data_IF_307298827275
#
_entry.id   IF_307298827275
#
_cell.length_a   1.000
_cell.length_b   1.000
_cell.length_c   1.000
_cell.angle_alpha   90.00
_cell.angle_beta   90.00
_cell.angle_gamma   90.00
#
_symmetry.space_group_name_H-M   'P 1'
#
loop_
_entity.id
_entity.type
_entity.pdbx_description
1 polymer ?
#
# COMPACT_ATOMS: atom_id res chain seq x y z
N UNK A 1 -4.67 -13.30 -11.99
CA UNK A 1 -3.74 -12.33 -10.91
C UNK A 1 -4.54 -11.00 -11.18
N UNK A 2 -4.37 -10.21 -12.03
CA UNK A 2 -4.32 -8.64 -11.70
C UNK A 2 -6.46 -8.71 -11.70
N UNK A 3 -7.33 -9.41 -11.97
CA UNK A 3 -8.61 -9.01 -11.21
C UNK A 3 -8.92 -9.45 -10.30
N UNK A 4 -8.47 -10.52 -9.52
CA UNK A 4 -8.44 -11.50 -8.57
C UNK A 4 -7.62 -9.68 -7.35
N UNK A 5 -6.71 -9.37 -7.53
CA UNK A 5 -5.93 -8.28 -6.92
C UNK A 5 -6.94 -7.36 -6.97
N UNK A 6 -7.10 -6.49 -7.97
CA UNK A 6 -8.72 -5.70 -8.03
C UNK A 6 -9.92 -5.74 -7.05
N UNK A 7 -9.61 -6.80 -7.52
CA UNK A 7 -11.78 -7.13 -6.48
C UNK A 7 -11.30 -7.30 -5.27
N UNK A 8 -10.06 -7.57 -4.61
CA UNK A 8 -9.68 -7.36 -3.14
C UNK A 8 -10.54 -5.48 -2.69
N UNK A 9 -9.58 -4.86 -3.79
CA UNK A 9 -9.73 -3.42 -3.24
C UNK A 9 -11.49 -2.93 -3.62
N UNK A 10 -11.57 -3.51 -4.80
CA UNK A 10 -12.98 -3.37 -4.55
C UNK A 10 -13.91 -3.88 -3.93
N UNK A 11 -13.85 -4.88 -3.43
CA UNK A 11 -14.35 -5.01 -2.40
C UNK A 11 -14.40 -4.61 -0.89
N UNK A 12 -13.18 -3.93 -0.74
CA UNK A 12 -13.00 -3.30 0.68
C UNK A 12 -13.77 -1.93 0.34
N UNK A 13 -13.84 -0.92 -0.70
CA UNK A 13 -14.46 -0.03 -0.71
C UNK A 13 -15.96 -0.04 -0.57
N UNK A 14 -16.54 -1.37 -1.78
CA UNK A 14 -17.85 -1.70 -1.51
C UNK A 14 -18.34 -1.52 0.19
N UNK A 15 -17.90 -2.55 0.90
CA UNK A 15 -18.06 -2.48 1.90
C UNK A 15 -17.63 -1.09 3.07
N UNK A 16 -16.63 -0.57 2.58
CA UNK A 16 -16.76 1.03 3.38
C UNK A 16 -18.04 2.02 3.00
N UNK A 17 -18.44 1.64 1.57
CA UNK A 17 -19.66 2.86 0.79
C UNK A 17 -21.05 2.40 1.24
N UNK A 18 -20.98 0.95 1.66
CA UNK A 18 -22.25 0.58 2.00
C UNK A 18 -22.33 0.55 3.60
N UNK A 19 -21.15 1.03 3.99
CA UNK A 19 -21.27 0.59 5.78
C UNK A 19 -20.89 -0.56 6.59
N UNK A 20 -20.95 -1.19 5.77
CA UNK A 20 -20.19 -2.79 6.18
C UNK A 20 -18.88 -2.87 6.48
N UNK A 21 -18.51 -3.30 7.81
CA UNK A 21 -17.17 -4.25 7.92
C UNK A 21 -16.55 -4.51 6.61
N UNK A 22 -15.37 -4.12 6.76
CA UNK A 22 -14.37 -4.40 5.81
C UNK A 22 -13.71 -5.47 6.10
N UNK A 23 -12.68 -6.52 4.98
CA UNK A 23 -11.79 -7.18 5.93
C UNK A 23 -10.84 -6.55 6.47
N UNK A 24 -10.37 -7.34 7.58
CA UNK A 24 -9.47 -6.78 9.12
C UNK A 24 -8.30 -5.68 8.10
N UNK A 25 -6.99 -6.33 7.51
CA UNK A 25 -5.75 -5.72 6.94
C UNK A 25 -6.97 -4.01 6.23
N UNK A 26 -8.08 -4.15 5.67
CA UNK A 26 -8.43 -2.83 5.29
C UNK A 26 -9.04 -2.32 6.36
N UNK A 27 -9.64 -2.26 7.12
CA UNK A 27 -10.58 -1.66 8.44
C UNK A 27 -10.06 -0.73 9.07
N UNK A 28 -8.32 -1.00 9.19
CA UNK A 28 -7.81 -0.13 9.60
C UNK A 28 -7.71 1.30 8.62
N UNK A 29 -7.74 1.13 7.33
CA UNK A 29 -7.41 2.20 6.31
C UNK A 29 -8.80 2.81 6.26
N UNK A 30 -9.85 2.12 6.43
CA UNK A 30 -11.13 2.65 6.19
C UNK A 30 -11.69 3.95 7.84
N UNK A 31 -11.51 3.10 8.77
CA UNK A 31 -11.44 3.76 9.65
C UNK A 31 -10.52 4.91 9.71
N UNK A 32 -9.29 5.20 9.97
CA UNK A 32 -8.50 6.21 9.82
C UNK A 32 -9.05 7.08 8.78
N UNK A 33 -9.52 6.98 7.78
CA UNK A 33 -10.11 8.25 6.24
C UNK A 33 -11.65 8.47 6.92
N UNK A 34 -11.92 7.92 7.96
CA UNK A 34 -13.10 8.58 8.90
C UNK A 34 -12.89 9.98 9.73
N UNK A 35 -11.25 10.04 10.21
CA UNK A 35 -10.30 10.67 10.84
C UNK A 35 -10.55 12.10 10.51
N UNK A 36 -10.86 13.31 11.19
CA UNK A 36 -11.02 14.71 10.90
C UNK A 36 -9.32 15.24 10.14
N UNK A 37 -8.14 14.76 10.66
CA UNK A 37 -6.93 15.20 10.51
C UNK A 37 -6.15 14.00 9.57
N UNK A 38 -6.23 13.17 8.63
CA UNK A 38 -5.34 12.50 7.96
C UNK A 38 -4.49 13.25 7.03
N UNK A 39 -3.28 12.96 6.93
CA UNK A 39 -2.36 13.06 5.61
C UNK A 39 -2.68 12.48 4.44
N UNK A 40 -2.64 12.76 3.17
CA UNK A 40 -2.64 12.45 2.38
C UNK A 40 -1.51 11.02 2.07
N UNK A 41 -0.36 10.72 2.60
CA UNK A 41 0.50 10.01 2.58
C UNK A 41 0.17 9.10 3.40
N UNK A 42 -0.70 8.95 4.83
CA UNK A 42 -1.01 8.39 5.41
C UNK A 42 -1.92 7.22 4.98
N UNK A 43 -2.86 8.37 4.17
CA UNK A 43 -3.92 6.81 3.31
C UNK A 43 -3.18 6.59 2.52
N UNK A 44 -2.06 6.88 1.68
CA UNK A 44 -1.89 6.10 0.77
C UNK A 44 -0.68 5.20 1.08
N UNK A 45 -0.24 5.11 2.06
CA UNK A 45 0.50 4.27 2.93
C UNK A 45 -0.52 2.79 3.48
N UNK A 46 -1.75 3.76 4.23
CA UNK A 46 -2.17 2.80 4.98
C UNK A 46 -3.37 1.76 3.98
N UNK A 47 -3.44 2.04 2.27
CA UNK A 47 -3.90 1.58 1.67
C UNK A 47 -2.89 0.64 0.62
N UNK A 48 -1.74 0.97 0.58
CA UNK A 48 -0.90 0.33 0.02
C UNK A 48 -0.21 -0.93 0.81
N UNK A 49 -0.41 -0.65 2.13
CA UNK A 49 -0.34 -1.93 3.27
C UNK A 49 -0.91 -2.65 3.14
N UNK A 50 -2.50 -2.39 3.11
CA UNK A 50 -3.34 -3.53 3.11
C UNK A 50 -3.78 -4.31 1.71
N UNK A 51 -3.10 -3.31 0.83
CA UNK A 51 -3.20 -4.17 -0.62
C UNK A 51 -2.09 -4.55 -1.27
N UNK A 52 -0.78 -4.45 -1.15
CA UNK A 52 0.13 -4.67 -1.28
C UNK A 52 0.46 -6.05 -0.39
N UNK A 53 0.25 -5.82 1.00
CA UNK A 53 1.40 -6.61 1.62
C UNK A 53 0.37 -7.97 1.98
N UNK A 54 -1.37 -7.51 2.03
CA UNK A 54 -1.95 -8.79 2.56
C UNK A 54 -2.74 -8.75 0.47
N UNK A 55 -3.44 -8.59 0.10
CA UNK A 55 -3.91 -8.55 -1.05
C UNK A 55 -3.31 -9.16 -2.24
N UNK A 56 -2.16 -8.73 -2.95
CA UNK A 56 -1.05 -9.12 -3.81
C UNK A 56 -0.86 -10.97 -3.06
N UNK A 57 -0.38 -11.16 -2.33
CA UNK A 57 0.04 -12.58 -1.64
C UNK A 57 -1.41 -13.68 -2.11
N UNK A 58 -2.63 -13.43 -1.53
CA UNK A 58 -3.61 -14.13 -1.53
C UNK A 58 -3.91 -13.79 -3.38
N UNK A 59 -3.87 -13.18 -4.27
CA UNK A 59 -4.45 -12.75 -5.19
C UNK A 59 -3.29 -13.95 -6.26
N UNK A 60 -2.29 -13.92 -5.98
CA UNK A 60 -1.28 -14.71 -6.70
C UNK A 60 -1.99 -16.03 -5.88
N UNK A 61 -2.00 -16.45 -5.30
CA UNK A 61 -2.11 -17.79 -4.41
C UNK A 61 -4.09 -18.32 -5.51
N UNK A 62 -4.56 -17.44 -5.36
CA UNK A 62 -5.70 -17.72 -6.06
C UNK A 62 -5.82 -17.71 -7.93
N UNK A 63 -4.31 -17.12 -8.35
CA UNK A 63 -4.85 -17.50 -9.71
C UNK A 63 -3.50 -18.62 -10.18
N UNK A 64 -1.75 -18.97 -9.06
CA UNK A 64 -1.43 -19.20 -9.98
C UNK A 64 -0.93 -20.83 -9.08
N UNK A 65 -1.01 -21.66 -9.59
CA UNK A 65 -1.37 -23.60 -9.18
C UNK A 65 0.52 -23.43 -8.39
N UNK A 66 0.25 -24.20 -6.74
CA UNK A 66 1.48 -24.20 -6.05
C UNK A 66 2.33 -24.76 -6.72
N UNK A 67 2.73 -25.51 -7.94
CA UNK A 67 3.40 -26.09 -8.67
C UNK A 67 4.19 -25.25 -9.47
N UNK A 68 3.69 -23.90 -9.88
CA UNK A 68 3.53 -22.73 -11.13
C UNK A 68 4.43 -22.06 -10.18
N UNK A 69 4.62 -21.55 -9.08
CA UNK A 69 4.71 -20.43 -8.32
C UNK A 69 5.90 -20.48 -8.59
N UNK A 70 6.90 -21.07 -8.55
CA UNK A 70 8.35 -20.88 -8.81
C UNK A 70 8.67 -20.08 -9.85
N UNK A 71 8.43 -20.83 -11.29
CA UNK A 71 8.03 -20.24 -12.53
C UNK A 71 7.54 -19.47 -12.81
N UNK A 72 6.34 -18.44 -12.00
CA UNK A 72 5.79 -17.31 -12.25
C UNK A 72 6.87 -16.31 -11.64
N UNK A 73 7.52 -16.61 -10.85
CA UNK A 73 8.36 -15.52 -10.26
C UNK A 73 8.75 -14.47 -11.48
N UNK A 74 9.47 -15.29 -13.12
CA UNK A 74 10.05 -14.04 -13.75
C UNK A 74 8.66 -13.20 -14.14
N UNK A 75 8.01 -13.40 -14.84
CA UNK A 75 6.10 -12.78 -14.92
C UNK A 75 5.76 -11.93 -13.99
N UNK A 76 5.98 -12.29 -12.76
CA UNK A 76 5.58 -11.01 -11.13
C UNK A 76 7.04 -10.46 -11.51
N UNK A 77 8.07 -10.27 -11.76
CA UNK A 77 9.23 -9.29 -11.65
C UNK A 77 9.00 -8.21 -13.13
N UNK A 78 8.27 -8.88 -14.21
CA UNK A 78 8.51 -8.13 -14.98
C UNK A 78 7.55 -7.21 -15.25
N UNK A 79 6.50 -7.26 -14.22
CA UNK A 79 5.24 -6.45 -14.10
C UNK A 79 5.84 -5.07 -12.68
N UNK A 80 6.71 -6.02 -11.93
CA UNK A 80 7.16 -4.74 -11.12
C UNK A 80 8.13 -4.06 -11.63
N UNK A 81 9.12 -3.88 -12.63
CA UNK A 81 9.82 -3.13 -13.80
C UNK A 81 8.84 -2.26 -14.55
N UNK A 82 8.11 -2.35 -15.18
CA UNK A 82 7.00 -1.67 -15.63
C UNK A 82 6.43 -0.80 -14.52
N UNK A 83 5.74 -1.06 -13.60
CA UNK A 83 5.37 -0.08 -12.62
C UNK A 83 6.61 0.65 -11.87
N UNK A 84 7.23 -0.01 -11.59
CA UNK A 84 8.72 1.02 -11.09
C UNK A 84 9.12 2.06 -12.29
N UNK A 85 8.98 1.99 -14.18
CA UNK A 85 9.21 2.82 -14.77
C UNK A 85 7.81 4.44 -14.75
N UNK A 86 6.41 3.86 -14.29
CA UNK A 86 5.57 4.43 -14.34
C UNK A 86 6.21 4.86 -12.96
N UNK A 87 6.41 4.97 -11.84
CA UNK A 87 6.60 5.28 -10.33
C UNK A 87 7.02 6.88 -10.52
N UNK A 88 7.45 6.76 -10.81
CA UNK A 88 8.63 8.28 -11.32
C UNK A 88 7.65 9.48 -11.38
N UNK A 89 6.77 9.49 -12.32
CA UNK A 89 5.78 10.42 -12.35
C UNK A 89 5.04 10.85 -11.48
N UNK A 90 4.08 9.60 -10.60
CA UNK A 90 3.84 9.31 -9.80
C UNK A 90 4.07 10.01 -8.26
N UNK A 91 5.57 9.88 -8.11
CA UNK A 91 6.44 10.40 -7.09
C UNK A 91 6.45 11.84 -7.06
N UNK A 92 6.62 12.36 -8.38
CA UNK A 92 6.36 13.89 -8.98
C UNK A 92 5.12 14.83 -8.70
N UNK A 93 3.92 13.77 -8.61
CA UNK A 93 2.69 13.83 -8.40
C UNK A 93 2.21 14.47 -7.14
N UNK A 94 2.59 13.01 -6.24
CA UNK A 94 2.44 12.94 -4.57
C UNK A 94 3.36 13.86 -3.85
N UNK A 95 4.41 14.14 -4.78
CA UNK A 95 5.61 15.55 -4.06
C UNK A 95 5.15 17.11 -4.37
N UNK A 96 4.11 17.10 -5.52
CA UNK A 96 3.49 18.70 -5.42
C UNK A 96 2.96 19.04 -4.16
N UNK A 97 1.86 18.26 -3.89
CA UNK A 97 0.92 18.07 -2.80
C UNK A 97 1.10 18.02 -1.44
N UNK A 98 2.88 18.02 -1.38
CA UNK A 98 3.29 17.68 -0.44
C UNK A 98 4.65 18.78 -0.28
N UNK A 99 4.73 19.55 0.21
CA UNK A 99 5.86 20.97 -0.48
C UNK A 99 7.13 19.89 1.04
N UNK A 100 7.22 19.41 2.07
CA UNK A 100 8.11 19.32 2.39
C UNK A 100 8.83 17.81 2.26
N UNK A 101 7.82 17.15 0.92
CA UNK A 101 8.13 15.98 0.43
C UNK A 101 9.22 16.42 -0.42
N UNK A 102 8.44 17.76 -1.06
CA UNK A 102 8.85 18.37 -2.39
C UNK A 102 10.33 18.95 -2.14
N UNK A 103 10.44 19.75 -1.05
CA UNK A 103 11.97 19.84 -0.96
C UNK A 103 12.89 18.83 -0.31
N UNK A 104 12.59 18.00 0.28
CA UNK A 104 13.77 16.53 0.68
C UNK A 104 13.77 15.89 -0.86
N UNK A 105 12.71 15.72 -1.88
CA UNK A 105 12.78 15.05 -3.07
C UNK A 105 14.00 16.44 -3.86
N UNK A 106 13.78 17.64 -4.12
CA UNK A 106 14.58 18.33 -4.29
C UNK A 106 16.37 18.93 -3.97
N UNK A 107 16.69 18.48 -3.21
CA UNK A 107 17.63 18.82 -2.12
C UNK A 107 18.30 17.23 -1.92
N UNK A 108 17.28 16.30 -1.66
CA UNK A 108 17.61 14.69 -2.10
C UNK A 108 19.09 14.56 -3.09
N UNK A 109 20.04 13.94 -2.83
CA UNK A 109 21.19 13.85 -3.85
C UNK A 109 20.48 12.34 -4.74
N UNK A 110 20.25 12.69 -6.12
CA UNK A 110 19.98 11.97 -6.84
C UNK A 110 20.23 10.60 -7.19
N UNK A 111 20.56 9.96 -6.12
CA UNK A 111 20.74 7.88 -5.57
C UNK A 111 19.54 8.05 -4.97
N UNK A 112 18.96 8.94 -3.98
CA UNK A 112 18.05 8.77 -2.74
C UNK A 112 16.68 8.59 -3.31
N UNK A 113 16.20 9.40 -4.50
CA UNK A 113 15.00 9.78 -5.07
C UNK A 113 14.11 8.63 -5.09
N UNK A 114 13.78 7.62 -4.77
CA UNK A 114 13.06 6.82 -4.72
C UNK A 114 12.34 5.81 -3.83
N UNK A 115 12.25 6.82 -2.82
CA UNK A 115 11.63 6.34 -1.32
C UNK A 115 10.51 5.67 -1.43
N UNK A 116 9.05 5.91 -2.08
CA UNK A 116 8.08 4.99 -2.76
C UNK A 116 8.29 4.02 -3.34
N UNK A 117 9.15 4.30 -4.84
CA UNK A 117 9.37 2.68 -5.46
C UNK A 117 10.30 1.86 -4.37
N UNK A 118 10.93 2.01 -3.60
CA UNK A 118 11.48 0.95 -2.78
C UNK A 118 10.96 0.88 -1.98
N UNK A 119 9.67 1.46 -1.14
CA UNK A 119 8.78 0.50 -0.43
C UNK A 119 8.01 -0.09 -0.89
N UNK A 120 7.31 0.10 -2.03
CA UNK A 120 7.02 -0.87 -3.35
C UNK A 120 7.22 -2.13 -3.42
N UNK A 121 9.19 -1.58 -4.05
CA UNK A 121 9.44 -3.57 -4.32
C UNK A 121 9.78 -4.15 -2.84
N UNK A 122 10.11 -3.27 -2.17
CA UNK A 122 9.92 -4.13 -0.51
C UNK A 122 8.59 -4.91 -0.60
N UNK A 123 7.74 -4.20 -0.46
CA UNK A 123 6.17 -4.55 -0.29
C UNK A 123 5.94 -5.69 -1.27
N UNK A 124 6.06 -5.71 -2.09
CA UNK A 124 5.70 -6.17 -3.53
C UNK A 124 6.71 -7.89 -3.91
N UNK A 125 7.98 -8.02 -3.29
CA UNK A 125 8.95 -8.86 -2.81
C UNK A 125 8.65 -9.97 -1.63
N UNK A 126 8.48 -8.90 -0.64
CA UNK A 126 7.66 -9.71 0.52
C UNK A 126 6.18 -10.70 0.30
N UNK A 127 5.37 -9.96 -0.68
CA UNK A 127 4.16 -10.54 -0.77
C UNK A 127 4.06 -12.02 -1.58
N UNK A 128 5.05 -11.40 -2.56
CA UNK A 128 5.89 -12.49 -3.31
C UNK A 128 6.46 -13.84 -2.66
N UNK A 129 6.90 -13.38 -1.81
CA UNK A 129 7.97 -14.06 -0.73
C UNK A 129 6.48 -15.08 0.00
N UNK A 130 5.73 -14.78 0.67
CA UNK A 130 4.40 -15.33 1.19
C UNK A 130 3.74 -15.81 0.89
N UNK A 131 3.52 -15.42 -0.83
CA UNK A 131 2.57 -16.40 -1.82
C UNK A 131 3.48 -17.96 -1.97
N UNK A 132 4.80 -17.92 -2.33
CA UNK A 132 5.52 -18.99 -2.30
C UNK A 132 5.63 -19.37 -1.01
N UNK A 133 5.46 -19.10 0.38
CA UNK A 133 5.55 -19.95 1.93
C UNK A 133 3.50 -20.30 1.84
N UNK A 134 2.73 -19.73 1.12
CA UNK A 134 1.00 -20.28 1.20
C UNK A 134 1.03 -21.34 -0.11
N UNK A 135 2.18 -21.11 -0.91
CA UNK A 135 1.92 -22.59 -1.74
C UNK A 135 2.69 -23.44 -1.72
N UNK A 136 3.68 -23.48 -0.87
CA UNK A 136 4.31 -25.36 -0.45
C UNK A 136 3.72 -25.40 1.43
N UNK A 137 2.65 -24.74 1.88
CA UNK A 137 2.18 -25.25 2.76
C UNK A 137 0.89 -26.21 2.52
N UNK A 138 0.54 -27.35 3.63
CA UNK A 138 -0.44 -28.09 3.66
C UNK A 138 -1.71 -26.98 3.81
N UNK A 139 -3.38 -27.28 3.31
CA UNK A 139 -4.33 -26.57 3.41
C UNK A 139 -4.48 -26.07 4.94
N UNK A 140 -4.43 -26.84 5.39
CA UNK A 140 -4.67 -26.78 7.50
C UNK A 140 -3.43 -25.97 7.61
N UNK A 141 -2.51 -25.54 7.47
CA UNK A 141 -0.91 -24.95 7.79
C UNK A 141 -1.51 -23.56 6.85
N UNK A 142 -1.89 -23.51 6.01
CA UNK A 142 -2.27 -22.83 5.19
C UNK A 142 -2.59 -21.43 5.77
N UNK A 143 -3.85 -22.26 5.89
CA UNK A 143 -4.70 -21.15 6.66
C UNK A 143 -4.56 -20.33 7.97
N UNK A 144 -3.72 -21.22 8.73
CA UNK A 144 -2.83 -20.27 9.72
C UNK A 144 -2.23 -19.25 9.37
N UNK A 145 -1.71 -19.69 8.56
CA UNK A 145 -0.30 -18.50 8.29
C UNK A 145 -1.16 -17.62 7.59
N UNK A 146 -1.68 -17.59 6.63
CA UNK A 146 -2.61 -16.19 5.85
C UNK A 146 -3.47 -15.59 7.18
N UNK A 147 -3.81 -16.51 8.33
CA UNK A 147 -4.15 -15.82 9.31
C UNK A 147 -3.50 -14.73 10.28
N UNK A 148 -2.14 -15.22 10.60
CA UNK A 148 -1.02 -14.91 11.02
C UNK A 148 -0.35 -13.43 10.16
N UNK A 149 -0.28 -13.95 8.95
CA UNK A 149 0.19 -12.65 7.96
C UNK A 149 -0.96 -11.44 8.04
N UNK A 150 -2.47 -11.80 7.96
CA UNK A 150 -3.29 -11.04 8.07
C UNK A 150 -3.38 -9.98 9.55
N UNK A 151 -3.21 -10.71 11.23
CA UNK A 151 -2.76 -9.94 11.78
C UNK A 151 -1.52 -8.94 11.63
N UNK A 152 -0.06 -9.71 11.06
CA UNK A 152 1.17 -8.60 10.69
C UNK A 152 0.45 -7.26 10.43
N UNK A 153 -0.06 -7.61 9.37
CA UNK A 153 -0.51 -6.69 8.31
C UNK A 153 -1.50 -5.63 8.79
N UNK A 154 -2.12 -5.68 9.81
CA UNK A 154 -2.97 -5.18 10.64
C UNK A 154 -2.51 -4.24 11.85
N UNK A 155 -1.41 -4.95 12.46
CA UNK A 155 -0.53 -4.60 13.66
C UNK A 155 0.33 -2.93 12.85
N UNK A 156 1.02 -3.80 11.24
CA UNK A 156 1.85 -2.84 11.16
C UNK A 156 0.94 -1.36 10.27
N UNK A 157 -0.78 -1.80 9.99
CA UNK A 157 -1.36 -0.70 9.76
C UNK A 157 -1.81 0.40 10.88
N UNK A 158 -2.01 0.04 11.99
CA UNK A 158 -2.30 0.05 13.35
C UNK A 158 -1.21 1.36 13.53
N UNK A 159 0.09 0.31 13.70
CA UNK A 159 1.08 1.18 14.11
C UNK A 159 1.68 2.44 13.12
N UNK A 160 1.55 2.07 12.13
CA UNK A 160 1.63 3.45 11.00
C UNK A 160 0.94 5.03 11.56
N UNK A 161 -0.53 4.85 12.43
CA UNK A 161 -1.30 5.78 12.51
C UNK A 161 -0.77 5.83 14.16
N UNK A 162 -1.14 5.24 14.97
CA UNK A 162 -0.67 5.29 16.84
C UNK A 162 1.04 5.42 16.97
N UNK A 163 1.36 4.89 16.67
CA UNK A 163 2.71 5.31 17.15
C UNK A 163 3.94 6.49 16.55
N UNK A 164 3.30 7.74 16.87
CA UNK A 164 4.56 8.96 16.43
C UNK A 164 4.66 9.80 17.05
N UNK A 165 6.02 9.28 16.86
CA UNK A 165 7.30 9.87 18.04
C UNK A 165 6.27 11.73 17.86
N UNK A 166 6.93 12.60 19.06
CA UNK A 166 6.43 13.81 19.19
C UNK A 166 6.93 14.86 17.64
N UNK A 167 7.81 14.27 17.83
CA UNK A 167 8.66 15.02 16.35
C UNK A 167 8.00 14.93 14.94
N UNK A 168 7.61 13.74 15.03
CA UNK A 168 6.91 12.98 13.46
C UNK A 168 5.43 13.99 13.21
N UNK A 169 4.75 13.95 14.78
CA UNK A 169 3.77 14.52 14.77
C UNK A 169 3.58 15.95 14.74
N UNK A 170 5.04 16.87 14.79
CA UNK A 170 5.34 18.15 14.67
C UNK A 170 5.48 18.29 12.92
N UNK A 171 6.12 17.16 12.06
CA UNK A 171 6.83 17.85 11.14
C UNK A 171 5.02 17.07 10.32
N UNK A 172 4.58 16.32 11.11
CA UNK A 172 3.25 16.66 10.02
C UNK A 172 2.52 17.76 9.92
N UNK A 173 2.10 18.32 11.37
CA UNK A 173 1.47 19.28 11.61
C UNK A 173 1.97 20.41 10.58
N UNK A 174 3.33 20.29 10.06
CA UNK A 174 3.84 21.37 9.10
C UNK A 174 3.69 20.87 7.98
N UNK A 175 3.68 19.75 7.64
CA UNK A 175 3.29 19.04 6.53
C UNK A 175 1.54 19.67 6.04
N UNK A 176 0.95 19.38 6.54
CA UNK A 176 -0.45 19.56 7.03
C UNK A 176 -0.85 21.28 6.40
N UNK A 177 -0.09 22.18 6.65
CA UNK A 177 -0.20 23.43 6.23
C UNK A 177 -0.03 23.64 5.32
N UNK A 178 1.16 22.85 4.71
CA UNK A 178 1.72 23.17 3.02
C UNK A 178 0.60 21.82 1.94
N UNK A 179 0.02 21.30 2.82
CA UNK A 179 -0.85 20.56 1.62
C UNK A 179 -2.05 21.20 1.14
N UNK A 180 -1.90 21.71 -0.20
CA UNK A 180 -2.82 22.96 -0.41
C UNK A 180 -4.04 22.11 -1.43
N UNK A 181 -5.44 22.63 -1.40
CA UNK A 181 -6.79 22.43 -2.29
C UNK A 181 -7.57 21.24 -0.89
N UNK A 182 -8.57 21.07 -1.41
CA UNK A 182 -9.87 20.32 -0.94
C UNK A 182 -9.11 19.06 -1.86
N UNK A 183 -10.07 17.82 -0.75
CA UNK A 183 -9.83 16.74 -1.49
C UNK A 183 -10.73 16.41 -3.23
N UNK A 184 -11.56 17.50 -3.66
CA UNK A 184 -12.03 17.44 -4.62
C UNK A 184 -11.56 17.82 -5.56
N UNK A 185 -10.51 19.03 -5.32
CA UNK A 185 -9.46 19.45 -6.36
C UNK A 185 -8.18 18.81 -6.31
N UNK A 186 -8.02 18.35 -5.31
CA UNK A 186 -6.90 17.23 -5.44
C UNK A 186 -7.52 15.95 -6.41
N UNK A 187 -8.65 15.56 -6.61
CA UNK A 187 -9.23 14.54 -7.20
C UNK A 187 -9.12 15.05 -8.71
N UNK A 188 -9.41 16.32 -9.04
CA UNK A 188 -9.26 16.96 -10.59
C UNK A 188 -8.28 17.02 -10.88
N UNK A 189 -7.38 17.42 -10.19
CA UNK A 189 -6.03 17.59 -10.73
C UNK A 189 -5.49 16.27 -11.11
N UNK A 190 -5.73 15.15 -10.32
CA UNK A 190 -4.99 13.69 -10.42
C UNK A 190 -5.54 13.28 -12.02
N UNK A 191 -7.07 13.50 -12.42
CA UNK A 191 -7.53 13.39 -13.88
C UNK A 191 -7.29 14.00 -14.65
N UNK A 192 -6.42 15.28 -14.86
CA UNK A 192 -6.17 15.55 -15.86
C UNK A 192 -4.74 15.19 -16.38
#
# INVERSE_FOLDING_TARGET
MDVNFVNYYIHAMNCAFSGEPAPAHWQVAIDYSKKPEPLVLEHLFLAMNAHINYDLSNAINVSVKPEEIIGFKNDFLKVNYILFSLLDNVQNDVADFVWPLKVYLLFGRKTDDRLLSFGMKLMRNDAFSFSCILALCDEKYRAIENANHMNEVVDLGEKLVTHKKAWIKAVFRIVRQFESGSVVSRIDWLLK
#
